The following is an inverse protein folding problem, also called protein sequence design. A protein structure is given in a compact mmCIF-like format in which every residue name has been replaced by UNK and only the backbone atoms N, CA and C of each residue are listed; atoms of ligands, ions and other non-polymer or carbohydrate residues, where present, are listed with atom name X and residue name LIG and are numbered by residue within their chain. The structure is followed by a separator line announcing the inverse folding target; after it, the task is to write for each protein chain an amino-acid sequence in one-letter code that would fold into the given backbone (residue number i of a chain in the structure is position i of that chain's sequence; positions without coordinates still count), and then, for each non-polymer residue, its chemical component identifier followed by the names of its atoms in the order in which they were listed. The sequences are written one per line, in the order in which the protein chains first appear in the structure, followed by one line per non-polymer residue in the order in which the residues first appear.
data_IF_170336858090
#
_entry.id   IF_170336858090
#
_cell.length_a   1.000
_cell.length_b   1.000
_cell.length_c   1.000
_cell.angle_alpha   90.00
_cell.angle_beta   90.00
_cell.angle_gamma   90.00
#
_symmetry.space_group_name_H-M   'P 1'
#
loop_
_entity.id
_entity.type
_entity.pdbx_description
1 polymer ?
#
# COMPACT_ATOMS: atom_id res chain seq x y z
N UNK A 1 -1.77 20.54 5.25
CA UNK A 1 -3.01 20.36 5.69
C UNK A 1 -2.25 19.07 6.49
N UNK A 2 -2.87 18.25 8.05
CA UNK A 2 -1.70 17.79 8.97
C UNK A 2 -2.78 16.57 8.52
N UNK A 3 -1.69 15.37 8.47
CA UNK A 3 -2.21 14.34 7.98
C UNK A 3 -1.75 13.64 9.61
N UNK A 4 -3.14 13.15 10.09
CA UNK A 4 -3.23 12.75 11.26
C UNK A 4 -3.33 11.14 10.91
N UNK A 5 -1.88 10.37 10.62
CA UNK A 5 -1.93 9.08 10.62
C UNK A 5 -2.12 8.62 12.61
N UNK A 6 -3.20 7.83 12.50
CA UNK A 6 -3.81 7.15 13.84
C UNK A 6 -2.58 6.71 14.62
N UNK A 7 -2.02 6.92 15.99
CA UNK A 7 -0.25 6.60 15.99
C UNK A 7 -1.24 6.03 17.94
N UNK A 8 -0.87 4.39 17.99
CA UNK A 8 -1.05 4.12 19.14
C UNK A 8 -0.51 3.11 19.86
N UNK A 9 0.25 3.13 21.18
CA UNK A 9 0.82 1.35 21.86
C UNK A 9 -0.55 0.50 22.02
N UNK A 10 0.16 -0.47 20.81
CA UNK A 10 -1.12 -1.49 20.89
C UNK A 10 -0.74 -2.46 22.34
N UNK A 11 -1.48 -2.88 23.46
CA UNK A 11 -0.73 -3.74 24.69
C UNK A 11 -0.86 -4.83 24.48
N UNK A 12 -1.71 -5.82 23.14
CA UNK A 12 -1.36 -7.15 23.02
C UNK A 12 0.00 -7.89 21.94
N UNK A 13 0.23 -6.99 20.67
CA UNK A 13 0.97 -6.73 20.71
C UNK A 13 2.60 -6.06 20.95
N UNK A 14 2.36 -5.51 22.25
CA UNK A 14 3.27 -4.87 23.12
C UNK A 14 4.22 -3.94 21.99
N UNK A 15 3.58 -3.48 21.09
CA UNK A 15 4.35 -2.56 19.73
C UNK A 15 3.63 -1.19 19.83
N UNK A 16 4.11 0.33 19.07
CA UNK A 16 3.64 0.94 18.31
C UNK A 16 2.65 0.74 17.26
N UNK A 17 1.57 1.24 17.13
CA UNK A 17 0.82 1.05 15.52
C UNK A 17 0.51 1.98 15.36
N UNK A 18 0.85 2.49 13.59
CA UNK A 18 0.09 3.78 13.01
C UNK A 18 -0.93 2.60 12.13
N UNK A 19 -2.04 3.51 12.06
CA UNK A 19 -3.03 2.87 11.21
C UNK A 19 -2.83 3.63 10.36
N UNK A 20 -3.20 3.49 9.11
CA UNK A 20 -2.90 4.37 7.76
C UNK A 20 -4.73 4.09 7.38
N UNK A 21 -5.05 5.28 6.39
CA UNK A 21 -6.20 5.04 5.52
C UNK A 21 -6.15 5.26 4.30
N UNK A 22 -7.40 4.82 3.52
CA UNK A 22 -7.51 4.94 1.99
C UNK A 22 -6.77 6.29 1.75
N UNK A 23 -5.50 6.09 0.69
CA UNK A 23 -4.85 7.45 -0.17
C UNK A 23 -3.90 7.53 0.43
N UNK A 24 -3.57 6.68 1.77
CA UNK A 24 -2.42 7.06 2.33
C UNK A 24 -0.77 5.70 2.22
N UNK A 25 0.20 6.03 2.46
CA UNK A 25 1.35 4.83 3.10
C UNK A 25 1.99 5.27 3.86
N UNK A 26 2.47 4.45 4.29
CA UNK A 26 3.56 4.42 5.37
C UNK A 26 4.73 3.60 5.09
N UNK A 27 5.83 3.78 5.85
CA UNK A 27 7.29 3.47 5.83
C UNK A 27 8.14 3.29 7.74
N UNK A 28 8.00 2.17 7.72
CA UNK A 28 9.09 2.01 9.42
C UNK A 28 9.65 0.95 9.50
N UNK A 29 10.62 0.95 10.34
CA UNK A 29 11.18 -0.27 10.78
C UNK A 29 11.09 -0.73 12.34
N UNK A 30 10.15 0.04 12.92
CA UNK A 30 10.35 -0.45 14.22
C UNK A 30 8.46 -0.32 14.74
N UNK A 31 7.47 -0.32 13.86
CA UNK A 31 5.92 0.24 14.37
C UNK A 31 5.30 -1.26 13.08
N UNK A 32 4.25 -1.52 13.98
CA UNK A 32 3.41 -2.25 12.92
C UNK A 32 2.56 -0.88 12.12
N UNK A 33 2.45 -1.44 11.00
CA UNK A 33 1.40 -0.50 10.14
C UNK A 33 0.05 -1.33 9.42
N UNK A 34 -1.34 -0.54 10.16
CA UNK A 34 -2.64 -1.54 10.43
C UNK A 34 -3.24 -0.29 9.15
N UNK A 35 -3.74 -1.14 8.59
CA UNK A 35 -5.54 -0.56 7.59
C UNK A 35 -6.13 -2.31 7.69
N UNK A 36 -7.63 -1.22 7.20
CA UNK A 36 -8.78 -1.84 6.87
C UNK A 36 -8.80 -2.20 5.74
N UNK A 37 -8.94 -3.80 5.02
CA UNK A 37 -9.43 -3.46 3.31
C UNK A 37 -10.75 -4.33 3.19
N UNK A 38 -11.58 -3.36 1.45
CA UNK A 38 -12.48 -4.55 1.44
C UNK A 38 -12.11 -4.49 -0.38
N UNK A 39 -12.78 -4.38 -1.11
CA UNK A 39 -11.66 -4.31 -2.55
C UNK A 39 -10.91 -3.27 -2.75
N UNK A 40 -9.92 -2.18 -1.93
CA UNK A 40 -8.85 -2.30 -1.78
C UNK A 40 -7.95 -3.00 -1.88
N UNK A 41 -6.83 -2.65 -2.37
CA UNK A 41 -5.72 -3.49 -2.15
C UNK A 41 -4.78 -2.52 -1.14
N UNK A 42 -3.67 -3.32 -0.42
CA UNK A 42 -2.81 -2.63 -0.15
C UNK A 42 -1.45 -3.43 -0.53
N UNK A 43 -0.46 -2.93 -1.18
CA UNK A 43 0.70 -3.61 -1.82
C UNK A 43 1.63 -3.17 -0.43
N UNK A 44 2.31 -4.27 0.53
CA UNK A 44 3.34 -4.63 1.34
C UNK A 44 4.53 -4.53 0.46
N UNK A 45 5.56 -3.66 0.83
CA UNK A 45 7.23 -4.00 0.61
C UNK A 45 7.82 -4.01 1.59
N UNK A 46 8.56 -5.03 1.85
CA UNK A 46 9.51 -5.39 2.67
C UNK A 46 11.39 -5.32 2.27
N UNK A 47 11.67 -5.23 2.79
CA UNK A 47 13.24 -4.95 2.24
C UNK A 47 14.10 -5.45 3.77
N UNK A 48 14.44 -7.10 3.26
CA UNK A 48 15.13 -8.15 4.85
C UNK A 48 16.33 -7.41 5.35
N UNK A 49 16.96 -6.76 5.10
CA UNK A 49 17.92 -6.14 5.14
C UNK A 49 18.44 -5.44 6.23
N UNK A 50 17.41 -4.18 5.34
CA UNK A 50 17.30 -2.93 6.44
C UNK A 50 16.15 -3.01 7.54
N UNK A 51 15.24 -4.38 7.67
CA UNK A 51 14.02 -4.52 8.43
C UNK A 51 13.11 -2.92 8.23
N UNK A 52 13.14 -2.78 6.78
CA UNK A 52 12.33 -1.63 6.58
C UNK A 52 10.73 -2.41 5.65
N UNK A 53 9.82 -1.52 6.63
CA UNK A 53 8.11 -1.86 5.88
C UNK A 53 8.08 -0.88 5.43
N UNK A 54 7.13 -1.03 3.94
CA UNK A 54 6.50 0.20 3.89
C UNK A 54 4.59 -0.52 3.27
N UNK A 55 3.93 0.04 3.30
CA UNK A 55 2.30 -0.56 3.12
C UNK A 55 1.76 1.14 2.71
N UNK A 56 0.46 0.58 1.21
CA UNK A 56 0.17 1.79 0.74
C UNK A 56 -1.30 1.39 1.21
N UNK A 57 -2.38 2.27 1.29
CA UNK A 57 -3.73 1.41 1.07
C UNK A 57 -4.16 2.30 -0.43
N UNK A 58 -4.77 1.78 -1.33
CA UNK A 58 -5.15 2.59 -2.64
C UNK A 58 -6.63 2.09 -2.86
N UNK A 59 -7.61 2.39 -3.72
CA UNK A 59 -8.82 2.53 -3.60
C UNK A 59 -9.26 2.19 -5.38
N UNK A 60 -8.68 2.60 -6.03
CA UNK A 60 -8.69 2.37 -7.52
C UNK A 60 -7.69 2.64 -8.12
N UNK A 61 -7.79 1.90 -9.62
CA UNK A 61 -6.16 1.54 -10.68
C UNK A 61 -5.55 2.91 -11.26
N UNK A 62 -6.72 3.54 -11.79
CA UNK A 62 -6.33 5.20 -11.90
C UNK A 62 -7.34 5.92 -12.06
N UNK A 63 -7.83 7.00 -11.78
CA UNK A 63 -8.77 8.06 -12.31
C UNK A 63 -8.58 8.15 -14.14
N UNK A 64 -9.88 8.82 -14.22
CA UNK A 64 -9.86 9.14 -15.79
C UNK A 64 -9.85 10.89 -15.38
N UNK A 65 -9.94 11.31 -14.71
CA UNK A 65 -9.65 12.77 -14.56
C UNK A 65 -8.56 13.46 -13.61
N UNK A 66 -8.11 14.29 -14.08
CA UNK A 66 -6.85 14.98 -13.51
C UNK A 66 -6.73 15.08 -12.14
N UNK A 67 -5.82 14.02 -11.66
CA UNK A 67 -5.48 13.96 -10.06
C UNK A 67 -4.33 14.79 -9.61
N UNK A 68 -5.36 15.84 -8.40
CA UNK A 68 -4.81 16.39 -7.35
C UNK A 68 -3.31 15.59 -6.74
N UNK A 69 -2.51 16.26 -6.49
CA UNK A 69 -1.03 15.50 -5.90
C UNK A 69 -1.34 14.56 -4.55
N UNK A 70 -2.66 15.84 -3.74
CA UNK A 70 -2.84 15.07 -2.50
C UNK A 70 -3.69 13.75 -2.72
N UNK A 71 -4.00 14.01 -3.94
CA UNK A 71 -5.20 12.23 -3.66
C UNK A 71 -4.56 11.27 -4.66
N UNK A 72 -3.13 11.65 -5.13
CA UNK A 72 -2.23 10.39 -5.97
C UNK A 72 -2.44 9.02 -5.42
N UNK A 73 -2.55 9.16 -4.17
CA UNK A 73 -2.21 7.70 -3.13
C UNK A 73 -3.51 7.11 -3.07
N UNK A 74 -5.06 7.45 -3.35
CA UNK A 74 -5.54 6.66 -3.85
C UNK A 74 -6.17 6.32 -5.09
N UNK A 75 -4.84 6.15 -6.13
CA UNK A 75 -4.71 5.64 -7.12
C UNK A 75 -3.51 4.50 -7.42
N UNK A 76 -3.47 3.09 -7.79
CA UNK A 76 -2.35 2.22 -7.69
C UNK A 76 -1.73 2.70 -8.86
N UNK A 77 -1.59 3.53 -9.92
CA UNK A 77 -0.86 3.96 -10.87
C UNK A 77 0.31 4.77 -10.27
N UNK A 78 -0.05 5.23 -9.34
CA UNK A 78 0.65 6.56 -8.22
C UNK A 78 1.34 5.84 -7.37
N UNK A 79 0.30 5.41 -6.28
CA UNK A 79 0.62 4.89 -5.33
C UNK A 79 1.61 3.44 -4.64
N UNK A 80 1.49 2.47 -6.10
CA UNK A 80 2.38 1.90 -6.01
C UNK A 80 4.18 1.82 -6.43
N UNK A 81 4.57 2.95 -7.11
CA UNK A 81 5.71 3.90 -7.52
C UNK A 81 6.19 4.76 -6.73
N UNK A 82 5.33 5.47 -5.73
CA UNK A 82 5.58 6.51 -5.04
C UNK A 82 6.18 5.37 -3.49
N UNK A 83 5.53 4.55 -3.10
CA UNK A 83 5.79 3.41 -1.93
C UNK A 83 7.10 2.67 -2.16
N UNK A 84 7.56 2.67 -3.58
CA UNK A 84 8.71 2.31 -3.98
C UNK A 84 9.74 3.34 -3.85
N UNK A 85 9.59 4.49 -4.06
CA UNK A 85 10.10 5.74 -3.80
C UNK A 85 10.89 5.83 -2.37
N UNK A 86 9.56 6.08 -1.47
CA UNK A 86 9.80 6.17 -0.23
C UNK A 86 10.43 4.90 0.55
N UNK A 87 10.48 3.72 0.16
CA UNK A 87 10.77 2.87 0.50
C UNK A 87 12.83 3.19 0.49
N UNK A 88 13.33 3.37 -0.92
CA UNK A 88 14.19 3.69 -1.13
C UNK A 88 14.62 4.89 -0.95
N UNK A 89 14.02 6.22 -0.44
CA UNK A 89 14.48 7.39 0.21
C UNK A 89 14.58 7.09 1.91
N UNK A 90 13.75 6.06 2.25
CA UNK A 90 13.96 5.60 3.76
C UNK A 90 15.07 4.27 3.59
N UNK A 91 16.27 4.60 2.81
CA UNK A 91 17.44 3.08 2.99
C UNK A 91 17.67 2.10 2.61
N UNK A 92 15.96 1.58 1.82
CA UNK A 92 15.92 0.53 0.95
C UNK A 92 16.78 0.12 -0.06
N UNK A 93 17.24 -0.64 -0.34
CA UNK A 93 17.74 -1.04 -1.79
C UNK A 93 16.67 -1.95 -2.71
N UNK A 94 15.90 -1.45 -3.87
CA UNK A 94 14.85 -1.78 -4.65
C UNK A 94 15.24 -3.37 -5.10
N UNK A 95 16.36 -3.97 -5.22
CA UNK A 95 16.62 -5.77 -5.48
C UNK A 95 16.10 -6.44 -4.42
N UNK A 96 16.73 -5.56 -3.03
CA UNK A 96 15.77 -6.23 -1.65
C UNK A 96 14.70 -6.20 -1.35
N UNK A 97 13.44 -5.82 -2.16
CA UNK A 97 12.07 -5.50 -1.65
C UNK A 97 11.46 -6.85 -2.15
N UNK A 98 11.12 -7.77 -1.74
CA UNK A 98 9.93 -8.48 -1.85
C UNK A 98 8.55 -8.00 -1.50
N UNK A 99 7.45 -8.35 -1.78
CA UNK A 99 6.38 -8.16 -1.68
C UNK A 99 5.17 -9.05 -1.27
N UNK A 100 3.89 -8.12 -0.54
CA UNK A 100 3.18 -8.57 -0.38
C UNK A 100 2.00 -7.80 -1.05
N UNK A 101 0.11 -8.79 -0.99
CA UNK A 101 -0.70 -8.34 -1.60
C UNK A 101 -1.72 -8.63 -0.73
N UNK A 102 -2.52 -7.91 0.07
CA UNK A 102 -4.00 -7.81 0.67
C UNK A 102 -5.01 -7.01 0.41
N UNK A 103 -6.00 -7.30 0.36
CA UNK A 103 -7.70 -6.72 -0.21
C UNK A 103 -7.52 -7.40 -1.11
N UNK A 104 -8.59 -6.21 -2.18
CA UNK A 104 -9.12 -7.17 -3.46
C UNK A 104 -10.22 -7.69 -3.28
N UNK A 105 -10.62 -7.93 -2.34
CA UNK A 105 -12.57 -8.40 -2.36
C UNK A 105 -13.55 -7.84 -2.94
N UNK A 106 -14.47 -8.91 -3.80
CA UNK A 106 -16.02 -7.97 -4.39
C UNK A 106 -16.78 -8.43 -3.59
N UNK A 107 -16.96 -7.70 -2.26
CA UNK A 107 -18.38 -8.24 -1.76
C UNK A 107 -19.38 -7.76 -1.90
N UNK A 108 -19.17 -6.83 -3.16
CA UNK A 108 -20.81 -5.73 -3.49
C UNK A 108 -21.00 -6.17 -4.62
N UNK A 109 -20.76 -7.58 -4.67
CA UNK A 109 -21.10 -7.83 -6.19
C UNK A 109 -22.26 -8.43 -6.96
N UNK A 110 -23.52 -7.38 -7.26
CA UNK A 110 -24.99 -7.61 -7.43
C UNK A 110 -24.47 -6.90 -8.58
N UNK A 111 -23.33 -6.45 -8.64
CA UNK A 111 -23.43 -5.45 -10.30
C UNK A 111 -21.92 -5.98 -10.69
N UNK A 112 -21.84 -5.53 -11.73
CA UNK A 112 -20.69 -5.58 -12.91
C UNK A 112 -19.77 -5.23 -12.62
N UNK A 113 -19.15 -4.34 -11.63
CA UNK A 113 -17.93 -3.99 -11.33
C UNK A 113 -17.54 -4.36 -10.93
N UNK A 114 -16.53 -4.98 -10.97
CA UNK A 114 -14.87 -5.63 -10.24
C UNK A 114 -14.61 -4.95 -9.82
N UNK A 115 -14.36 -4.24 -8.81
CA UNK A 115 -13.10 -3.05 -8.75
C UNK A 115 -11.94 -3.74 -7.83
N UNK A 116 -12.41 -5.09 -7.11
CA UNK A 116 -11.21 -6.02 -6.31
C UNK A 116 -10.37 -6.59 -7.24
N UNK A 117 -10.95 -7.26 -8.55
CA UNK A 117 -10.57 -8.06 -9.64
C UNK A 117 -9.11 -7.12 -9.96
N UNK A 118 -9.71 -5.87 -10.43
CA UNK A 118 -9.03 -4.70 -11.33
C UNK A 118 -7.78 -4.33 -10.82
N UNK A 119 -8.02 -3.85 -9.01
CA UNK A 119 -7.37 -3.20 -8.03
C UNK A 119 -6.04 -4.87 -8.11
N UNK A 120 -6.09 -6.04 -7.76
CA UNK A 120 -5.35 -6.82 -7.95
C UNK A 120 -4.41 -7.24 -8.59
N UNK A 121 -5.49 -7.40 -9.85
CA UNK A 121 -4.62 -7.51 -11.01
C UNK A 121 -3.85 -6.55 -11.41
N UNK A 122 -4.22 -5.41 -11.56
CA UNK A 122 -3.07 -4.10 -11.41
C UNK A 122 -2.05 -4.05 -11.02
N UNK A 123 -2.23 -4.63 -9.42
CA UNK A 123 -0.76 -4.46 -8.56
C UNK A 123 -0.28 -5.63 -9.28
N UNK A 124 -0.49 -6.95 -9.28
CA UNK A 124 0.42 -7.90 -9.83
C UNK A 124 0.83 -7.29 -10.97
N UNK A 125 0.81 -7.32 -12.07
CA UNK A 125 0.99 -6.46 -13.11
C UNK A 125 2.31 -6.05 -12.88
N UNK A 126 2.17 -4.81 -11.84
CA UNK A 126 3.25 -3.89 -11.86
C UNK A 126 3.93 -4.15 -10.93
N UNK A 127 4.27 -4.87 -9.92
CA UNK A 127 4.91 -5.56 -9.34
C UNK A 127 6.00 -6.27 -9.99
N UNK A 128 5.56 -7.09 -10.64
CA UNK A 128 6.52 -7.64 -11.87
C UNK A 128 6.91 -7.15 -13.03
N UNK A 129 6.39 -5.70 -13.46
CA UNK A 129 7.08 -5.17 -14.42
C UNK A 129 8.09 -3.97 -13.35
N UNK A 130 8.31 -3.96 -12.51
CA UNK A 130 9.29 -3.35 -11.26
C UNK A 130 10.14 -4.40 -10.56
N UNK A 131 10.04 -5.75 -11.43
CA UNK A 131 11.03 -6.67 -11.18
C UNK A 131 10.68 -7.21 -9.56
N UNK A 132 9.55 -6.89 -8.70
CA UNK A 132 9.12 -6.86 -7.20
C UNK A 132 9.12 -8.54 -7.43
N UNK A 133 9.46 -9.29 -6.69
CA UNK A 133 8.97 -10.63 -6.33
C UNK A 133 7.93 -10.69 -5.21
N UNK A 134 6.85 -11.49 -5.50
CA UNK A 134 6.02 -11.74 -4.66
C UNK A 134 5.68 -12.92 -4.11
N UNK A 135 5.32 -13.28 -2.46
CA UNK A 135 5.59 -14.00 -1.52
C UNK A 135 4.39 -14.59 -1.01
#
# INVERSE_FOLDING_TARGET
MINFMLNHFNFKLKRDVTIIIPGEAFVSNDRVISTILGSCVSVVLYDEFRKLIGLNHYVLVKSDLVVDDLKKGRYGVYAIPMLIDAMIENGASKSNLKAKLFGGSNFMAKGTIKVGVENSSFALSELKKCGIPIL
#
